data_IF_165677832010
#
_entry.id   IF_165677832010
#
_cell.length_a   1.000
_cell.length_b   1.000
_cell.length_c   1.000
_cell.angle_alpha   90.00
_cell.angle_beta   90.00
_cell.angle_gamma   90.00
#
_symmetry.space_group_name_H-M   'P 1'
#
loop_
_entity.id
_entity.type
_entity.pdbx_description
1 polymer ?
#
# COMPACT_ATOMS: atom_id res chain seq x y z
N UNK A 1 -3.28 -19.07 11.63
CA UNK A 1 -3.40 -20.07 11.65
C UNK A 1 -3.44 -20.72 10.41
N UNK A 2 -4.82 -20.65 9.43
CA UNK A 2 -5.63 -20.88 8.15
C UNK A 2 -3.84 -20.91 7.09
N UNK A 3 -3.06 -20.12 7.01
CA UNK A 3 -1.52 -20.35 6.34
C UNK A 3 -0.70 -21.54 6.53
N UNK A 4 -0.38 -21.36 7.93
CA UNK A 4 0.26 -22.84 8.58
C UNK A 4 -0.74 -24.31 8.04
N UNK A 5 -2.06 -24.59 8.22
CA UNK A 5 -3.28 -25.10 7.85
C UNK A 5 -2.32 -26.06 6.52
N UNK A 6 -3.05 -24.81 5.36
CA UNK A 6 -2.43 -25.16 3.99
C UNK A 6 -1.25 -25.67 3.49
N UNK A 7 0.06 -25.09 4.58
CA UNK A 7 1.20 -25.24 4.18
C UNK A 7 1.68 -26.69 4.46
N UNK A 8 0.94 -27.18 5.71
CA UNK A 8 1.15 -28.63 6.01
C UNK A 8 0.45 -29.30 5.09
N UNK A 9 -1.01 -28.90 4.81
CA UNK A 9 -1.42 -30.12 3.34
C UNK A 9 -0.80 -30.40 2.55
N UNK A 10 -0.48 -28.85 1.95
CA UNK A 10 0.25 -28.65 0.75
C UNK A 10 1.49 -29.90 0.71
N UNK A 11 2.66 -29.92 1.69
CA UNK A 11 3.37 -30.68 2.20
C UNK A 11 3.13 -32.36 1.88
N UNK A 12 1.83 -32.53 3.05
CA UNK A 12 1.40 -33.57 2.87
C UNK A 12 1.18 -34.18 1.68
N UNK A 13 0.32 -33.30 0.95
CA UNK A 13 0.07 -33.67 -0.54
C UNK A 13 1.66 -34.44 -1.45
N UNK A 14 2.15 -33.36 -1.40
CA UNK A 14 3.92 -33.75 -1.86
C UNK A 14 4.23 -35.16 -1.85
N UNK A 15 4.29 -35.42 -0.41
CA UNK A 15 4.84 -36.69 0.21
C UNK A 15 3.80 -38.08 -0.65
N UNK A 16 2.69 -37.77 -0.38
CA UNK A 16 1.70 -38.84 -0.95
C UNK A 16 1.71 -39.15 -2.28
N UNK A 17 2.53 -38.26 -2.96
CA UNK A 17 2.54 -38.08 -4.87
C UNK A 17 3.73 -38.94 -4.86
N UNK A 18 5.03 -39.57 -4.13
CA UNK A 18 5.70 -40.29 -4.69
C UNK A 18 5.61 -41.68 -5.03
N UNK A 19 4.59 -42.36 -4.68
CA UNK A 19 3.92 -43.38 -5.20
C UNK A 19 3.11 -43.87 -7.07
N UNK A 20 3.12 -42.25 -7.46
CA UNK A 20 2.66 -43.14 -8.84
C UNK A 20 3.25 -41.57 -9.77
N UNK A 21 4.43 -42.09 -10.08
CA UNK A 21 5.45 -40.91 -11.09
C UNK A 21 4.58 -40.09 -11.82
N UNK A 22 3.78 -39.49 -12.64
CA UNK A 22 3.11 -39.59 -13.28
C UNK A 22 2.36 -37.83 -13.63
N UNK A 23 1.83 -37.07 -12.26
CA UNK A 23 0.71 -36.85 -12.26
C UNK A 23 0.78 -35.77 -11.24
N UNK A 24 1.16 -35.66 -10.15
CA UNK A 24 1.19 -34.85 -8.54
C UNK A 24 2.17 -34.06 -9.07
N UNK A 25 2.16 -32.80 -10.09
CA UNK A 25 3.25 -31.37 -9.51
C UNK A 25 2.32 -30.42 -8.85
N UNK A 26 3.34 -29.43 -8.11
CA UNK A 26 2.60 -28.24 -7.53
C UNK A 26 1.24 -27.74 -7.42
N UNK A 27 0.95 -27.75 -8.73
CA UNK A 27 -0.26 -27.14 -9.18
C UNK A 27 -1.57 -27.95 -8.93
N UNK A 28 -1.37 -29.36 -8.88
CA UNK A 28 -2.46 -30.22 -8.33
C UNK A 28 -2.64 -30.40 -6.93
N UNK A 29 -1.84 -30.14 -6.45
CA UNK A 29 -1.99 -29.93 -4.77
C UNK A 29 -2.57 -28.68 -4.09
N UNK A 30 -2.23 -27.73 -5.19
CA UNK A 30 -3.30 -26.53 -4.58
C UNK A 30 -4.68 -26.55 -5.09
N UNK A 31 -4.46 -26.90 -6.30
CA UNK A 31 -6.27 -27.15 -6.69
C UNK A 31 -7.05 -28.04 -5.98
N UNK A 32 -6.32 -29.11 -5.47
CA UNK A 32 -6.88 -29.94 -4.35
C UNK A 32 -7.30 -29.29 -3.16
N UNK A 33 -6.45 -28.62 -2.59
CA UNK A 33 -6.60 -27.99 -1.52
C UNK A 33 -7.98 -26.72 -1.35
N UNK A 34 -7.81 -26.02 -2.66
CA UNK A 34 -8.66 -25.25 -3.46
C UNK A 34 -10.11 -25.82 -3.15
N UNK A 35 -10.49 -26.69 -4.04
CA UNK A 35 -11.57 -27.21 -4.01
C UNK A 35 -11.86 -27.85 -2.74
N UNK A 36 -11.37 -28.19 -1.89
CA UNK A 36 -12.09 -28.50 -0.56
C UNK A 36 -12.47 -27.48 0.65
N UNK A 37 -11.69 -26.41 0.19
CA UNK A 37 -11.97 -25.42 1.17
C UNK A 37 -12.86 -24.25 0.82
N UNK A 38 -12.79 -24.27 -1.08
CA UNK A 38 -13.76 -23.46 -1.12
C UNK A 38 -13.13 -21.55 -1.33
N UNK A 39 -11.55 -21.71 -1.65
CA UNK A 39 -10.61 -20.66 -1.47
C UNK A 39 -10.28 -21.13 -3.08
N UNK A 40 -9.97 -20.24 -3.95
CA UNK A 40 -9.23 -20.17 -5.06
C UNK A 40 -7.93 -20.56 -4.75
N UNK A 41 -7.06 -21.16 -5.96
CA UNK A 41 -5.71 -21.76 -6.12
C UNK A 41 -4.76 -20.71 -5.46
N UNK A 42 -5.45 -19.41 -6.33
CA UNK A 42 -4.18 -18.38 -5.83
C UNK A 42 -4.25 -18.16 -4.27
N UNK A 43 -5.44 -17.62 -4.01
CA UNK A 43 -5.66 -17.65 -2.59
C UNK A 43 -5.00 -18.43 -2.13
N UNK A 44 -5.11 -20.04 -2.33
CA UNK A 44 -4.52 -20.71 -1.23
C UNK A 44 -2.71 -20.96 -1.13
N UNK A 45 -2.25 -20.24 -2.57
CA UNK A 45 -0.42 -19.85 -2.41
C UNK A 45 -0.54 -18.56 -2.05
N UNK A 46 -1.05 -17.83 -1.73
CA UNK A 46 -0.82 -16.37 -0.68
C UNK A 46 -1.07 -16.77 0.73
N UNK A 47 -1.87 -17.41 0.72
CA UNK A 47 -1.99 -17.54 1.84
C UNK A 47 -0.67 -18.87 3.19
N UNK A 48 -0.54 -19.36 2.16
CA UNK A 48 0.47 -20.42 2.09
C UNK A 48 2.26 -18.99 2.41
N UNK A 49 2.22 -18.37 1.61
CA UNK A 49 3.27 -16.88 1.58
C UNK A 49 3.32 -16.63 2.92
N UNK A 50 2.23 -16.29 3.48
CA UNK A 50 2.42 -15.74 4.86
C UNK A 50 3.14 -16.47 5.86
N UNK A 51 3.67 -18.15 5.43
CA UNK A 51 4.18 -18.42 6.58
C UNK A 51 6.08 -18.14 6.52
N UNK A 52 5.97 -17.44 5.33
CA UNK A 52 7.58 -16.88 4.88
C UNK A 52 8.21 -15.61 6.05
N UNK A 53 6.56 -15.22 6.40
CA UNK A 53 6.77 -13.85 7.58
C UNK A 53 7.74 -13.86 8.63
N UNK A 54 8.65 -13.01 8.97
CA UNK A 54 9.22 -13.15 10.53
C UNK A 54 8.23 -13.59 11.98
N UNK A 55 7.84 -14.10 12.74
CA UNK A 55 6.64 -14.23 13.47
C UNK A 55 6.70 -12.80 14.36
N UNK A 56 6.87 -11.71 14.29
CA UNK A 56 6.72 -10.43 14.51
C UNK A 56 5.84 -10.07 13.62
N UNK A 57 5.95 -10.06 12.37
CA UNK A 57 5.22 -9.34 11.37
C UNK A 57 4.15 -10.61 11.59
N UNK A 58 4.08 -11.51 10.76
CA UNK A 58 3.13 -12.11 11.09
C UNK A 58 1.82 -12.05 12.21
N UNK A 59 2.57 -11.89 13.86
CA UNK A 59 1.38 -11.24 15.13
C UNK A 59 0.72 -9.94 14.23
N UNK A 60 1.48 -9.15 13.70
CA UNK A 60 1.05 -7.76 13.15
C UNK A 60 -0.15 -8.13 12.18
N UNK A 61 -0.26 -9.36 11.15
CA UNK A 61 -1.19 -9.29 10.35
C UNK A 61 -2.32 -10.15 10.78
N UNK A 62 -2.04 -11.31 12.25
CA UNK A 62 -3.03 -11.45 13.11
C UNK A 62 -3.94 -10.53 13.44
N UNK A 63 -3.04 -9.68 14.15
CA UNK A 63 -3.82 -7.98 14.63
C UNK A 63 -4.86 -7.00 13.95
N UNK A 64 -4.61 -7.32 12.92
CA UNK A 64 -5.14 -6.80 12.02
C UNK A 64 -4.15 -5.09 11.51
N UNK A 65 -3.17 -5.21 11.97
CA UNK A 65 -2.35 -3.87 11.72
C UNK A 65 -1.69 -3.68 10.00
N UNK A 66 -1.04 -5.16 9.40
CA UNK A 66 -0.92 -4.98 8.40
C UNK A 66 -1.71 -5.83 8.04
N UNK A 67 -2.74 -5.49 6.87
CA UNK A 67 -3.26 -5.84 5.71
C UNK A 67 -3.13 -7.17 4.97
N UNK A 68 -3.89 -8.13 4.84
CA UNK A 68 -2.95 -9.17 3.73
C UNK A 68 -2.29 -8.97 2.76
N UNK A 69 -2.91 -7.89 1.76
CA UNK A 69 -2.50 -7.62 0.50
C UNK A 69 -0.77 -7.30 0.58
N UNK A 70 -0.43 -6.55 1.44
CA UNK A 70 0.87 -6.05 1.62
C UNK A 70 1.66 -6.73 2.60
N UNK A 71 0.96 -7.68 3.39
CA UNK A 71 1.54 -8.92 4.08
C UNK A 71 2.14 -10.15 3.55
N UNK A 72 1.50 -10.28 2.20
CA UNK A 72 1.93 -11.29 1.06
C UNK A 72 3.34 -10.75 0.10
N UNK A 73 3.82 -9.40 -0.08
CA UNK A 73 4.39 -8.74 -0.57
C UNK A 73 5.66 -8.68 0.41
N UNK A 74 5.41 -8.09 1.33
CA UNK A 74 6.42 -8.32 2.45
C UNK A 74 7.28 -9.60 2.35
N UNK A 75 6.29 -10.73 2.84
CA UNK A 75 6.57 -12.09 2.60
C UNK A 75 7.63 -12.53 1.23
N UNK A 76 7.69 -12.07 0.26
CA UNK A 76 8.99 -12.41 -0.51
C UNK A 76 10.30 -11.49 -0.20
N UNK A 77 10.73 -10.64 1.13
CA UNK A 77 11.66 -10.00 1.28
C UNK A 77 12.54 -11.12 2.08
N UNK A 78 13.87 -10.36 2.08
CA UNK A 78 14.95 -11.57 3.16
C UNK A 78 14.48 -11.32 4.72
N UNK A 79 14.42 -12.11 5.21
CA UNK A 79 13.99 -12.25 6.87
C UNK A 79 14.86 -10.83 7.50
N UNK A 80 16.31 -10.82 6.81
CA UNK A 80 16.62 -9.61 7.19
C UNK A 80 15.82 -8.10 6.93
N UNK A 81 15.84 -7.95 5.59
CA UNK A 81 14.68 -6.90 5.34
C UNK A 81 13.39 -6.77 6.49
N UNK A 82 12.81 -7.61 6.38
CA UNK A 82 11.83 -8.03 7.27
C UNK A 82 12.12 -7.27 8.35
N UNK A 83 12.82 -7.76 9.03
CA UNK A 83 13.58 -7.38 10.33
C UNK A 83 14.06 -5.73 10.86
N UNK A 84 14.73 -5.38 10.00
CA UNK A 84 14.48 -3.68 9.52
C UNK A 84 13.38 -2.72 9.56
N UNK A 85 12.34 -3.73 7.83
CA UNK A 85 10.64 -2.88 8.46
C UNK A 85 10.17 -2.98 9.65
N UNK A 86 10.37 -4.15 10.40
CA UNK A 86 9.63 -4.25 11.69
C UNK A 86 10.14 -3.33 12.92
N UNK A 87 11.43 -2.71 12.58
CA UNK A 87 11.99 -2.34 13.28
C UNK A 87 11.23 -0.80 13.10
N UNK A 88 11.56 -0.56 12.60
CA UNK A 88 11.19 0.88 11.46
C UNK A 88 9.66 1.17 11.66
N UNK A 89 9.22 0.18 11.51
CA UNK A 89 7.58 0.28 11.76
C UNK A 89 6.82 0.37 13.38
N UNK A 90 7.95 -0.10 14.21
CA UNK A 90 7.67 0.32 15.40
C UNK A 90 8.36 1.42 15.78
N UNK A 91 9.08 2.15 15.22
CA UNK A 91 9.86 3.31 15.43
C UNK A 91 8.72 4.63 14.82
N UNK A 92 8.19 4.40 13.85
CA UNK A 92 7.19 5.49 13.12
C UNK A 92 5.48 4.81 13.28
N UNK A 93 5.32 4.15 14.28
CA UNK A 93 3.53 3.51 14.31
C UNK A 93 3.41 3.87 13.03
N UNK A 94 3.86 3.30 12.33
CA UNK A 94 3.20 3.01 10.78
C UNK A 94 3.57 2.05 10.32
N UNK A 95 2.74 1.79 9.30
CA UNK A 95 2.88 0.45 8.43
C UNK A 95 2.32 0.73 7.07
N UNK A 96 2.95 0.02 6.04
CA UNK A 96 3.05 0.13 4.77
C UNK A 96 2.11 0.05 3.82
N UNK A 97 1.46 0.97 2.80
CA UNK A 97 0.70 0.38 2.08
C UNK A 97 0.78 -0.93 0.51
N UNK A 98 0.12 -1.38 0.37
CA UNK A 98 0.41 -2.46 -0.72
C UNK A 98 1.45 -1.61 -1.94
N UNK A 99 1.46 -0.50 -2.24
CA UNK A 99 2.43 -0.17 -2.81
C UNK A 99 3.95 0.25 -2.34
N UNK A 100 3.67 0.53 -1.35
CA UNK A 100 5.03 0.71 -0.76
C UNK A 100 5.95 -0.77 -0.23
N UNK A 101 4.93 -1.78 0.11
CA UNK A 101 5.12 -3.06 0.35
C UNK A 101 5.65 -3.53 -1.02
N UNK A 102 5.23 -3.34 -2.34
CA UNK A 102 5.78 -4.14 -3.69
C UNK A 102 7.07 -3.37 -4.18
N UNK A 103 6.91 -1.95 -4.00
CA UNK A 103 8.49 -1.40 -3.73
C UNK A 103 9.71 -1.93 -3.03
N UNK A 104 9.21 -1.70 -2.07
CA UNK A 104 10.27 -2.39 -0.50
C UNK A 104 10.69 -3.91 -1.23
N UNK A 105 9.51 -4.96 -1.56
CA UNK A 105 10.27 -6.26 -2.06
C UNK A 105 10.94 -6.01 -2.93
N UNK A 106 10.56 -5.15 -4.20
CA UNK A 106 11.46 -5.14 -5.52
C UNK A 106 12.76 -4.55 -5.01
N UNK A 107 13.14 -3.91 -4.13
CA UNK A 107 14.15 -3.37 -3.54
C UNK A 107 15.12 -4.42 -2.64
N UNK A 108 14.54 -4.92 -1.78
CA UNK A 108 14.78 -6.49 -1.30
C UNK A 108 15.44 -7.04 -2.49
N UNK A 109 14.46 -7.71 -3.75
CA UNK A 109 15.08 -8.76 -4.49
C UNK A 109 16.01 -8.03 -5.28
N UNK A 110 16.28 -6.78 -5.67
CA UNK A 110 17.72 -6.34 -6.22
C UNK A 110 18.68 -5.78 -4.81
N UNK A 111 18.45 -6.20 -3.77
CA UNK A 111 19.53 -6.08 -2.68
C UNK A 111 20.02 -4.10 -3.09
N UNK A 112 18.84 -3.43 -3.20
CA UNK A 112 19.03 -1.97 -2.99
C UNK A 112 18.41 -1.08 -2.03
N UNK A 113 17.48 -1.99 -1.03
CA UNK A 113 17.14 -1.79 0.25
C UNK A 113 17.99 -0.93 1.23
N UNK A 114 17.92 -0.26 1.91
CA UNK A 114 18.38 0.50 3.18
C UNK A 114 17.51 1.03 4.02
N UNK A 115 18.11 1.07 5.11
CA UNK A 115 16.97 1.51 6.90
C UNK A 115 16.68 2.80 6.40
N UNK A 116 17.74 3.99 6.03
CA UNK A 116 17.21 5.35 5.47
C UNK A 116 16.34 5.02 4.34
N UNK A 117 15.85 4.29 3.44
CA UNK A 117 15.05 4.40 2.52
C UNK A 117 13.53 3.76 3.38
N UNK A 118 13.99 3.02 4.18
CA UNK A 118 12.55 2.41 5.24
C UNK A 118 11.93 3.42 5.69
N UNK A 119 12.86 4.06 6.75
CA UNK A 119 12.36 5.83 7.20
C UNK A 119 11.83 6.38 6.40
N UNK A 120 12.23 7.05 5.27
CA UNK A 120 11.60 7.84 4.22
C UNK A 120 10.38 7.25 3.78
N UNK A 121 10.26 6.23 3.38
CA UNK A 121 9.14 5.76 2.98
C UNK A 121 7.59 5.48 3.96
N UNK A 122 8.02 5.14 5.20
CA UNK A 122 7.38 4.97 6.08
C UNK A 122 6.72 6.22 6.79
N UNK A 123 7.38 7.35 7.11
CA UNK A 123 6.93 8.49 7.49
C UNK A 123 6.58 9.53 6.35
N UNK A 124 6.57 9.07 4.86
CA UNK A 124 6.19 9.82 3.88
C UNK A 124 4.49 9.69 4.30
N UNK A 125 4.00 10.85 4.00
CA UNK A 125 1.97 11.47 3.95
C UNK A 125 1.26 10.19 2.68
N UNK A 126 0.94 9.39 3.31
CA UNK A 126 0.20 8.49 2.10
C UNK A 126 -0.86 8.96 1.41
N UNK A 127 -0.85 8.55 0.35
CA UNK A 127 -1.82 9.50 -0.86
C UNK A 127 -3.59 9.75 0.35
N UNK A 128 -3.97 8.91 0.94
CA UNK A 128 -4.81 8.71 1.48
C UNK A 128 -5.56 9.78 3.02
N UNK A 129 -3.77 9.92 3.55
CA UNK A 129 -4.01 10.67 4.68
C UNK A 129 -3.86 12.64 4.57
N UNK A 130 -3.41 12.70 2.78
CA UNK A 130 -3.50 14.03 2.31
C UNK A 130 -4.89 14.48 2.18
N UNK A 131 -5.52 15.35 3.28
CA UNK A 131 -6.59 16.18 2.62
C UNK A 131 -7.07 16.44 1.62
N UNK A 132 -8.08 15.89 1.36
CA UNK A 132 -8.28 16.23 -0.69
C UNK A 132 -10.00 17.13 -0.37
N UNK A 133 -9.16 18.15 -0.40
CA UNK A 133 -10.55 18.80 -0.89
C UNK A 133 -11.40 18.80 -1.93
N UNK A 134 -12.19 18.02 -2.07
CA UNK A 134 -13.50 18.03 -3.40
C UNK A 134 -14.57 19.39 -3.37
N UNK A 135 -14.73 19.49 -4.93
CA UNK A 135 -15.84 19.97 -5.52
C UNK A 135 -16.93 19.61 -5.70
N UNK A 136 -18.26 18.81 -5.54
CA UNK A 136 -19.22 18.53 -6.07
C UNK A 136 -19.46 19.12 -7.29
N UNK A 137 -19.28 18.43 -8.43
CA UNK A 137 -19.67 19.27 -9.62
C UNK A 137 -21.27 19.32 -9.82
N UNK A 138 -22.53 19.36 -9.18
CA UNK A 138 -23.42 19.53 -8.60
C UNK A 138 -23.74 21.43 -8.29
N UNK A 139 -22.22 21.65 -7.38
CA UNK A 139 -22.97 22.72 -6.39
C UNK A 139 -21.96 23.36 -7.59
N UNK A 140 -20.93 23.58 -8.64
CA UNK A 140 -20.10 24.03 -9.38
C UNK A 140 -21.08 24.59 -10.34
N UNK A 141 -22.20 23.69 -11.23
CA UNK A 141 -22.28 23.60 -12.29
C UNK A 141 -23.45 24.74 -12.32
N UNK A 142 -24.07 25.51 -11.45
CA UNK A 142 -24.97 26.61 -11.71
C UNK A 142 -23.82 27.52 -11.51
N UNK A 143 -23.19 27.73 -12.17
CA UNK A 143 -22.14 29.11 -11.96
C UNK A 143 -21.61 28.95 -13.20
N UNK A 144 -21.79 27.75 -14.12
CA UNK A 144 -20.98 27.82 -15.78
C UNK A 144 -22.07 27.56 -16.90
N UNK A 145 -21.68 27.71 -17.84
CA UNK A 145 -22.73 27.55 -18.81
C UNK A 145 -22.47 25.97 -19.36
N UNK A 146 -24.10 25.31 -19.29
CA UNK A 146 -24.27 23.59 -19.65
C UNK A 146 -23.36 23.31 -20.55
N UNK A 147 -22.44 24.00 -21.23
CA UNK A 147 -22.06 23.46 -22.21
C UNK A 147 -20.17 23.12 -22.05
N UNK A 148 -19.75 23.47 -20.63
CA UNK A 148 -18.48 23.36 -20.19
C UNK A 148 -18.69 22.26 -19.72
N UNK A 149 -16.83 21.22 -19.98
CA UNK A 149 -17.00 20.09 -19.52
C UNK A 149 -16.13 20.60 -18.20
N UNK A 150 -16.49 19.51 -16.99
CA UNK A 150 -15.63 19.10 -16.01
C UNK A 150 -14.31 20.20 -16.14
N UNK A 151 -13.12 19.53 -17.18
CA UNK A 151 -12.01 20.28 -17.45
C UNK A 151 -11.78 21.72 -17.57
N UNK A 152 -12.82 22.40 -18.02
CA UNK A 152 -13.07 23.76 -18.21
C UNK A 152 -13.32 24.37 -17.45
N UNK A 153 -14.39 24.11 -16.55
CA UNK A 153 -15.04 24.42 -14.93
C UNK A 153 -13.39 24.10 -14.29
N UNK A 154 -12.96 23.56 -13.99
CA UNK A 154 -11.63 23.28 -13.28
C UNK A 154 -10.68 24.63 -13.58
N UNK A 155 -10.65 24.56 -14.99
CA UNK A 155 -9.82 25.56 -15.43
C UNK A 155 -10.11 27.08 -14.54
N UNK A 156 -11.25 27.16 -15.10
CA UNK A 156 -11.50 28.90 -14.53
C UNK A 156 -11.19 28.82 -13.44
N UNK A 157 -11.63 28.00 -12.31
CA UNK A 157 -11.56 28.21 -11.02
C UNK A 157 -10.26 27.98 -10.43
N UNK A 158 -9.29 27.48 -11.22
CA UNK A 158 -7.54 27.89 -10.60
C UNK A 158 -7.22 29.47 -11.09
N UNK A 159 -8.09 29.44 -12.01
CA UNK A 159 -7.03 30.82 -12.52
C UNK A 159 -8.02 32.03 -11.79
N UNK A 160 -9.24 31.84 -11.19
CA UNK A 160 -9.71 33.05 -10.24
C UNK A 160 -8.86 32.78 -8.98
N UNK A 161 -8.81 31.71 -8.87
CA UNK A 161 -7.79 31.45 -7.33
C UNK A 161 -6.58 32.26 -7.60
N UNK A 162 -6.21 31.61 -8.62
CA UNK A 162 -4.37 32.14 -8.88
C UNK A 162 -4.87 34.50 -9.28
N UNK A 163 -5.93 34.86 -9.53
CA UNK A 163 -6.08 36.24 -9.46
C UNK A 163 -6.53 36.88 -7.96
N UNK A 164 -7.31 35.62 -7.26
CA UNK A 164 -7.23 36.12 -5.81
C UNK A 164 -6.04 36.21 -4.54
N UNK A 165 -5.72 34.95 -5.06
CA UNK A 165 -4.19 35.20 -4.70
C UNK A 165 -3.19 36.43 -4.76
N UNK A 166 -2.87 36.41 -5.91
CA UNK A 166 -2.34 37.60 -6.43
C UNK A 166 -2.59 39.86 -5.73
N UNK A 167 -4.06 39.53 -5.83
CA UNK A 167 -4.59 40.56 -5.45
C UNK A 167 -4.46 40.66 -3.71
N UNK A 168 -4.92 39.32 -3.10
CA UNK A 168 -4.08 39.37 -1.26
C UNK A 168 -2.81 39.34 -1.40
N UNK A 169 -1.70 39.27 -2.09
CA UNK A 169 -0.80 39.52 -1.76
C UNK A 169 -0.22 41.00 -2.39
N UNK A 170 -0.51 41.41 -2.82
CA UNK A 170 -0.44 42.74 -3.44
C UNK A 170 -0.99 43.91 -2.26
N UNK A 171 -2.04 43.27 -1.40
CA UNK A 171 -3.00 43.99 -0.13
C UNK A 171 -2.28 43.72 0.55
N UNK A 172 -1.06 42.82 1.05
CA UNK A 172 -0.66 42.41 2.14
C UNK A 172 1.49 43.04 2.46
N UNK A 173 1.54 43.70 1.29
CA UNK A 173 2.71 44.92 0.92
C UNK A 173 3.12 45.89 1.48
N UNK A 174 1.73 46.82 1.93
CA UNK A 174 2.04 48.03 2.38
C UNK A 174 2.10 48.01 3.57
N UNK A 175 1.16 47.02 4.19
CA UNK A 175 1.68 47.20 6.21
C UNK A 175 2.81 46.28 6.78
N UNK A 176 3.95 45.96 5.37
CA UNK A 176 4.72 45.44 6.28
C UNK A 176 6.13 46.61 5.88
N UNK A 177 5.77 47.50 5.44
CA UNK A 177 6.99 48.71 4.92
C UNK A 177 6.35 49.46 6.08
N UNK A 178 5.00 49.81 6.64
CA UNK A 178 5.02 50.56 7.81
C UNK A 178 5.31 50.33 9.35
N UNK A 179 5.47 49.07 9.08
CA UNK A 179 5.96 48.27 10.68
C UNK A 179 7.56 48.86 10.71
N UNK A 180 8.25 48.21 9.86
CA UNK A 180 9.82 48.32 9.83
C UNK A 180 10.19 49.97 9.67
N UNK A 181 9.33 50.96 9.48
CA UNK A 181 9.74 52.55 9.39
C UNK A 181 9.69 52.95 10.59
N UNK A 182 8.90 52.27 11.94
CA UNK A 182 8.64 52.43 13.38
C UNK A 182 9.99 51.73 14.53
#
# INVERSE_FOLDING_TARGET
EKAFAYKMRMEALKHQGRATLAQVGPKFSSEKIAAETGDSRNQVKRYIRLTYLIPSILQMVDDGRIAFNPAVEISYMTEEHQTWLKEEMDMCDATPSLVQSRTLKDMSRNRTLTENYLHTLLTEEKPNQRQKFFLNQSDVQQYFPSSYTPQQMQNVIISLLRNWEHKRSSRQRPQREEELER
#
